data_IF_487456713566
#
_entry.id   IF_487456713566
#
_cell.length_a   1.000
_cell.length_b   1.000
_cell.length_c   1.000
_cell.angle_alpha   90.00
_cell.angle_beta   90.00
_cell.angle_gamma   90.00
#
_symmetry.space_group_name_H-M   'P 1'
#
loop_
_entity.id
_entity.type
_entity.pdbx_description
1 polymer ?
#
# COMPACT_ATOMS: atom_id res chain seq x y z
N UNK A 1 12.49 -9.79 9.00
CA UNK A 1 12.49 -10.69 10.09
C UNK A 1 12.75 -9.91 11.84
N UNK A 2 14.15 -9.63 11.67
CA UNK A 2 14.55 -9.04 13.05
C UNK A 2 13.42 -7.69 13.67
N UNK A 3 13.08 -6.76 12.57
CA UNK A 3 12.40 -5.76 12.81
C UNK A 3 10.87 -6.02 13.25
N UNK A 4 10.56 -7.32 12.12
CA UNK A 4 9.16 -7.54 12.18
C UNK A 4 8.70 -8.60 13.55
N UNK A 5 9.46 -9.99 13.57
CA UNK A 5 9.75 -10.78 14.93
C UNK A 5 10.48 -10.94 15.87
N UNK A 6 11.12 -9.90 16.00
CA UNK A 6 12.47 -9.71 17.03
C UNK A 6 13.23 -11.08 16.97
N UNK A 7 13.37 -11.82 16.02
CA UNK A 7 13.83 -12.84 16.26
C UNK A 7 14.76 -13.28 14.27
N UNK A 8 15.74 -14.14 14.65
CA UNK A 8 16.37 -14.25 13.28
C UNK A 8 15.08 -15.22 12.43
N UNK A 9 15.05 -15.28 10.77
CA UNK A 9 14.64 -16.54 10.29
C UNK A 9 15.48 -17.81 10.38
N UNK A 10 14.46 -18.58 10.27
CA UNK A 10 15.33 -20.10 10.35
C UNK A 10 15.51 -20.35 8.66
N UNK A 11 16.62 -21.55 8.50
CA UNK A 11 17.10 -21.61 7.42
C UNK A 11 15.96 -21.25 6.10
N UNK A 12 14.34 -22.34 6.75
CA UNK A 12 13.78 -22.73 5.70
C UNK A 12 12.91 -20.64 5.63
N UNK A 13 12.26 -20.59 6.43
CA UNK A 13 12.13 -18.73 6.03
C UNK A 13 12.85 -18.15 5.22
N UNK A 14 14.41 -17.94 5.79
CA UNK A 14 15.24 -17.26 4.95
C UNK A 14 15.47 -17.65 3.16
N UNK A 15 14.67 -19.05 3.30
CA UNK A 15 14.93 -19.57 1.86
C UNK A 15 13.44 -19.19 1.01
N UNK A 16 12.45 -19.17 1.99
CA UNK A 16 11.46 -18.69 1.43
C UNK A 16 11.19 -17.31 1.17
N UNK A 17 11.98 -16.49 1.53
CA UNK A 17 12.01 -15.31 1.92
C UNK A 17 12.48 -14.89 0.37
N UNK A 18 14.06 -15.11 0.12
CA UNK A 18 14.60 -15.34 -0.71
C UNK A 18 13.54 -15.74 -2.44
N UNK A 19 13.01 -17.12 -2.43
CA UNK A 19 12.55 -17.62 -3.37
C UNK A 19 11.57 -16.50 -3.91
N UNK A 20 10.81 -15.71 -2.90
CA UNK A 20 9.65 -14.85 -2.72
C UNK A 20 10.33 -13.73 -3.87
N UNK A 21 11.61 -13.03 -3.03
CA UNK A 21 11.95 -11.45 -3.20
C UNK A 21 11.92 -12.12 -5.06
N UNK A 22 12.70 -13.29 -4.99
CA UNK A 22 13.18 -13.44 -6.44
C UNK A 22 11.96 -13.90 -7.61
N UNK A 23 11.19 -14.25 -7.72
CA UNK A 23 9.80 -14.04 -7.77
C UNK A 23 9.12 -12.84 -8.53
N UNK A 24 9.07 -12.51 -7.30
CA UNK A 24 8.54 -10.80 -7.49
C UNK A 24 9.08 -10.06 -7.80
N UNK A 25 10.87 -9.78 -8.30
CA UNK A 25 11.31 -9.27 -9.13
C UNK A 25 11.17 -9.49 -9.96
N UNK A 26 11.10 -10.92 -10.63
CA UNK A 26 11.30 -11.03 -12.32
C UNK A 26 9.69 -10.38 -12.90
N UNK A 27 8.79 -10.74 -11.83
CA UNK A 27 7.32 -10.37 -12.52
C UNK A 27 7.66 -8.68 -12.58
N UNK A 28 7.90 -7.96 -11.52
CA UNK A 28 7.72 -6.55 -11.18
C UNK A 28 8.67 -6.11 -12.39
N UNK A 29 9.83 -6.69 -12.98
CA UNK A 29 10.55 -6.51 -14.26
C UNK A 29 9.96 -6.39 -15.55
N UNK A 30 8.83 -7.39 -15.52
CA UNK A 30 8.03 -7.28 -17.11
C UNK A 30 7.12 -6.59 -16.59
N UNK A 31 6.08 -6.55 -15.62
CA UNK A 31 5.33 -5.78 -15.38
C UNK A 31 5.06 -4.36 -14.55
N UNK A 32 5.01 -3.39 -15.50
CA UNK A 32 5.11 -2.17 -14.54
C UNK A 32 3.41 -1.46 -14.82
N UNK A 33 3.28 -1.00 -13.19
CA UNK A 33 2.36 -0.61 -12.69
C UNK A 33 1.62 0.39 -13.81
N UNK A 34 0.52 0.85 -14.21
CA UNK A 34 0.31 1.41 -14.72
C UNK A 34 -0.24 2.90 -14.11
N UNK A 35 0.45 4.35 -14.06
CA UNK A 35 0.06 5.49 -13.57
C UNK A 35 -1.28 6.18 -13.49
N UNK A 36 -1.74 6.07 -12.44
CA UNK A 36 -2.91 6.53 -12.11
C UNK A 36 -2.83 7.49 -11.46
N UNK A 37 -3.67 8.84 -11.90
CA UNK A 37 -4.30 9.93 -11.49
C UNK A 37 -5.13 9.91 -10.64
N UNK A 38 -5.42 10.04 -9.14
CA UNK A 38 -6.23 10.49 -8.28
C UNK A 38 -7.20 11.44 -8.58
N UNK A 39 -8.64 11.31 -8.14
CA UNK A 39 -9.24 12.28 -8.36
C UNK A 39 -9.20 13.13 -7.78
N UNK A 40 -9.56 14.48 -8.52
CA UNK A 40 -9.24 15.70 -7.34
C UNK A 40 -10.11 16.25 -6.52
N UNK A 41 -11.34 15.38 -7.11
CA UNK A 41 -12.40 15.89 -6.43
C UNK A 41 -13.32 14.30 -6.17
N UNK A 42 -14.65 15.03 -5.45
CA UNK A 42 -15.23 13.39 -5.24
C UNK A 42 -16.57 14.16 -4.86
N UNK A 43 -18.00 13.75 -5.43
CA UNK A 43 -19.61 14.20 -6.17
C UNK A 43 -19.72 13.20 -4.32
N UNK A 44 -20.24 13.90 -3.33
CA UNK A 44 -20.87 13.15 -2.25
C UNK A 44 -22.37 13.62 -2.36
N UNK A 45 -23.09 12.49 -1.67
CA UNK A 45 -24.71 12.38 -1.49
C UNK A 45 -24.78 12.55 -0.09
N UNK A 46 -25.91 12.53 0.32
CA UNK A 46 -25.81 12.73 1.79
C UNK A 46 -28.05 12.99 1.59
N UNK A 47 -28.55 12.84 2.89
CA UNK A 47 -29.75 12.47 3.22
C UNK A 47 -30.24 13.51 4.55
N UNK A 48 -30.50 14.79 4.32
CA UNK A 48 -30.50 15.90 5.09
C UNK A 48 -31.68 14.89 6.27
N UNK A 49 -31.62 15.37 7.58
CA UNK A 49 -32.20 14.67 8.08
C UNK A 49 -33.56 14.93 8.94
N UNK A 50 -33.52 16.44 8.77
CA UNK A 50 -34.67 17.14 9.23
C UNK A 50 -36.05 16.95 8.27
N UNK A 51 -35.53 17.45 6.55
CA UNK A 51 -36.66 16.98 5.60
C UNK A 51 -36.60 15.95 4.60
N UNK A 52 -35.31 14.93 5.11
CA UNK A 52 -34.89 13.49 4.06
C UNK A 52 -34.91 13.90 2.95
N UNK A 53 -34.17 15.26 2.21
CA UNK A 53 -34.37 15.13 0.70
C UNK A 53 -32.60 14.90 0.55
N UNK A 54 -32.47 14.18 -0.34
CA UNK A 54 -31.24 14.47 -0.93
C UNK A 54 -30.64 15.64 -1.35
N UNK A 55 -29.31 15.65 -0.85
CA UNK A 55 -28.08 16.73 -1.18
C UNK A 55 -26.50 16.30 -2.09
N UNK A 56 -26.25 17.19 -2.30
CA UNK A 56 -24.95 17.27 -3.05
C UNK A 56 -24.31 18.07 -3.20
N UNK A 57 -22.80 17.66 -2.95
CA UNK A 57 -21.68 18.81 -2.19
C UNK A 57 -20.82 18.00 -3.22
N UNK A 58 -19.39 18.95 -3.66
CA UNK A 58 -18.54 18.85 -4.07
C UNK A 58 -17.27 18.88 -3.12
N UNK A 59 -16.62 17.05 -2.78
CA UNK A 59 -15.13 17.66 -1.66
C UNK A 59 -14.09 17.75 -3.02
N UNK A 60 -13.61 18.76 -2.31
CA UNK A 60 -12.18 18.61 -2.94
C UNK A 60 -11.38 17.51 -2.24
N UNK A 61 -10.75 16.32 -2.67
CA UNK A 61 -9.13 15.72 -1.96
C UNK A 61 -8.13 16.30 -2.33
N UNK A 62 -8.24 17.48 -2.54
CA UNK A 62 -6.51 18.21 -3.06
C UNK A 62 -6.25 19.19 -1.76
N UNK A 63 -6.92 19.19 -0.94
CA UNK A 63 -7.04 20.49 0.09
C UNK A 63 -5.52 20.77 0.68
N UNK A 64 -4.72 19.43 1.28
CA UNK A 64 -3.62 19.60 1.43
C UNK A 64 -2.04 18.88 0.65
N UNK A 65 -2.90 19.18 -0.64
CA UNK A 65 -1.09 19.58 -1.39
C UNK A 65 -0.72 20.56 -1.56
N UNK A 66 -0.58 21.59 -0.29
CA UNK A 66 0.55 22.07 -0.29
C UNK A 66 1.80 21.85 -0.21
N UNK A 67 2.62 22.57 -0.66
CA UNK A 67 4.11 22.12 -0.59
C UNK A 67 4.92 21.66 0.32
N UNK A 68 4.29 21.18 1.68
CA UNK A 68 5.08 21.21 2.75
C UNK A 68 4.55 19.29 2.94
N UNK A 69 3.75 18.58 2.07
CA UNK A 69 3.57 17.40 2.04
C UNK A 69 4.20 16.63 1.24
N UNK A 70 5.32 15.56 1.22
CA UNK A 70 6.38 15.00 0.71
C UNK A 70 5.22 13.61 0.24
N UNK A 71 4.90 13.29 -0.99
CA UNK A 71 3.82 12.47 -1.26
C UNK A 71 4.20 11.14 -1.42
N UNK A 72 3.86 10.20 -0.75
CA UNK A 72 4.22 8.49 -0.77
C UNK A 72 4.68 8.21 -2.18
N UNK A 73 5.69 7.62 -2.41
CA UNK A 73 6.13 6.66 -3.07
C UNK A 73 5.13 5.81 -3.86
N UNK A 74 4.67 6.35 -5.27
CA UNK A 74 4.13 5.47 -5.94
C UNK A 74 4.31 4.10 -6.76
N UNK A 75 3.47 3.17 -6.80
CA UNK A 75 4.13 1.79 -7.44
C UNK A 75 4.88 2.30 -8.41
N UNK A 76 4.34 2.78 -9.65
CA UNK A 76 4.79 2.94 -10.71
C UNK A 76 5.97 4.26 -10.84
N UNK A 77 6.24 4.87 -9.89
CA UNK A 77 7.62 5.83 -9.57
C UNK A 77 9.11 4.52 -8.65
N UNK A 78 8.67 3.45 -8.45
CA UNK A 78 9.20 2.53 -7.37
C UNK A 78 10.04 1.49 -8.57
N UNK A 79 10.96 1.58 -7.87
CA UNK A 79 11.75 0.30 -8.61
C UNK A 79 11.80 -1.41 -8.97
N UNK A 80 11.67 -1.76 -9.89
CA UNK A 80 10.94 -3.54 -9.16
C UNK A 80 11.15 -4.31 -7.82
N UNK A 81 12.77 -3.86 -7.89
CA UNK A 81 13.23 -4.31 -6.65
C UNK A 81 12.96 -3.80 -5.11
N UNK A 82 12.43 -2.64 -5.36
CA UNK A 82 11.62 -1.72 -4.15
C UNK A 82 9.82 -2.57 -3.47
N UNK A 83 9.56 -2.67 -5.29
CA UNK A 83 8.26 -2.93 -5.11
C UNK A 83 8.30 -5.07 -4.74
N UNK A 84 9.55 -5.71 -4.78
CA UNK A 84 9.44 -7.35 -4.40
C UNK A 84 9.30 -6.97 -2.86
N UNK A 85 10.24 -5.85 -2.11
CA UNK A 85 10.60 -6.14 -1.18
C UNK A 85 9.37 -5.44 -0.26
N UNK A 86 8.90 -5.08 -0.84
CA UNK A 86 6.96 -4.19 -0.18
C UNK A 86 6.44 -5.24 -0.55
N UNK A 87 6.58 -5.81 -1.02
CA UNK A 87 5.85 -7.28 -1.16
C UNK A 87 6.02 -8.35 0.16
N UNK A 88 7.18 -8.30 0.17
CA UNK A 88 7.78 -9.65 1.30
C UNK A 88 7.11 -8.58 2.33
N UNK A 89 7.22 -7.60 2.90
CA UNK A 89 7.23 -6.78 3.70
C UNK A 89 5.60 -6.58 4.38
N UNK A 90 4.86 -6.57 3.33
CA UNK A 90 3.19 -6.88 3.08
C UNK A 90 2.91 -8.58 3.52
N UNK A 91 3.53 -9.66 3.15
CA UNK A 91 3.64 -10.73 4.12
C UNK A 91 3.67 -10.86 5.42
N UNK A 92 5.10 -10.59 5.28
CA UNK A 92 5.54 -10.56 6.90
C UNK A 92 4.12 -10.09 8.07
N UNK A 93 4.10 -8.93 7.64
CA UNK A 93 2.88 -8.05 8.45
C UNK A 93 1.52 -8.64 8.32
N UNK A 94 1.36 -9.44 7.49
CA UNK A 94 -0.10 -10.49 7.11
C UNK A 94 0.28 -11.77 7.84
N UNK A 95 1.41 -11.76 8.33
CA UNK A 95 1.61 -13.33 8.98
C UNK A 95 0.55 -13.43 10.35
N UNK A 96 0.38 -14.70 10.88
CA UNK A 96 0.02 -14.50 12.15
C UNK A 96 1.03 -14.44 13.17
N UNK A 97 2.09 -14.83 13.06
CA UNK A 97 3.10 -14.20 13.83
C UNK A 97 3.35 -12.96 14.46
N UNK A 98 2.84 -11.72 13.05
CA UNK A 98 2.87 -10.45 13.61
C UNK A 98 1.78 -10.36 14.49
N UNK A 99 0.75 -10.68 13.39
CA UNK A 99 -0.86 -10.28 14.13
C UNK A 99 -0.70 -10.44 15.48
N UNK A 100 -0.72 -11.47 15.82
CA UNK A 100 -0.99 -11.81 16.98
C UNK A 100 0.06 -12.19 18.13
N UNK A 101 0.02 -11.26 18.95
CA UNK A 101 0.80 -10.66 19.95
C UNK A 101 0.41 -11.64 21.16
N UNK A 102 1.14 -12.34 21.59
CA UNK A 102 0.56 -13.49 22.78
C UNK A 102 0.84 -12.65 24.20
#
# INVERSE_FOLDING_TARGET
>A
FQLTFQRQPSPAEMKACRDHIAKSLAHHQVTVPVKVEPPKYVIRQMVEEMTGLDFWWVEDLDIYSGNEYVPDLKPWDAKPRTRALTELCLVLFNSNEFVHIY
#
